data_IF_298388855014
#
_entry.id   IF_298388855014
#
_cell.length_a   1.000
_cell.length_b   1.000
_cell.length_c   1.000
_cell.angle_alpha   90.00
_cell.angle_beta   90.00
_cell.angle_gamma   90.00
#
_symmetry.space_group_name_H-M   'P 1'
#
loop_
_entity.id
_entity.type
_entity.pdbx_description
1 polymer ?
#
# COMPACT_ATOMS: atom_id res chain seq x y z
N UNK A 1 7.07 -10.70 0.30
CA UNK A 1 7.01 -9.34 -0.35
C UNK A 1 4.78 -9.50 -0.44
N UNK A 2 4.42 -8.50 -0.30
CA UNK A 2 3.14 -8.36 -0.29
C UNK A 2 2.44 -6.41 -1.06
N UNK A 3 1.82 -6.59 -2.19
CA UNK A 3 1.83 -5.83 -2.57
C UNK A 3 0.13 -5.13 -2.74
N UNK A 4 0.07 -3.89 -1.99
CA UNK A 4 -1.26 -3.27 -1.93
C UNK A 4 -1.32 -2.31 -3.01
N UNK A 5 -2.54 -2.27 -3.71
CA UNK A 5 -2.83 -1.20 -4.62
C UNK A 5 -4.46 -0.36 -4.29
N UNK A 6 -4.55 0.57 -3.63
CA UNK A 6 -5.73 1.28 -3.61
C UNK A 6 -6.11 2.51 -4.14
N UNK A 7 -7.26 2.95 -4.26
CA UNK A 7 -7.65 4.10 -5.55
C UNK A 7 -8.38 5.36 -4.13
N UNK A 8 -8.75 4.88 -2.98
CA UNK A 8 -9.60 5.68 -1.60
C UNK A 8 -9.39 4.75 -0.23
N UNK A 9 -10.35 5.49 0.69
CA UNK A 9 -10.24 5.08 1.95
C UNK A 9 -10.83 3.69 2.12
N UNK A 10 -10.47 3.11 3.50
CA UNK A 10 -10.73 1.73 4.08
C UNK A 10 -12.07 2.46 4.64
N UNK A 11 -13.24 0.99 3.62
CA UNK A 11 -14.47 0.79 4.33
C UNK A 11 -14.88 1.00 5.46
N UNK A 12 -15.24 1.91 6.39
CA UNK A 12 -15.54 1.29 7.71
C UNK A 12 -17.03 1.09 8.29
N UNK A 13 -17.38 0.20 7.00
CA UNK A 13 -18.80 -0.70 7.57
C UNK A 13 -18.46 -1.85 8.54
N UNK A 14 -19.34 -1.93 9.12
CA UNK A 14 -18.95 -3.40 9.95
C UNK A 14 -19.33 -4.49 9.28
N UNK A 15 -18.58 -5.62 9.19
CA UNK A 15 -17.47 -5.44 10.10
C UNK A 15 -16.10 -5.49 9.94
N UNK A 16 -15.57 -4.56 8.85
CA UNK A 16 -14.59 -4.21 8.42
C UNK A 16 -14.25 -3.64 8.85
N UNK A 17 -14.18 -2.97 10.08
CA UNK A 17 -13.43 -1.57 10.89
C UNK A 17 -12.22 -2.14 11.43
N UNK A 18 -11.52 -3.05 11.33
CA UNK A 18 -10.02 -3.38 11.64
C UNK A 18 -9.27 -2.44 11.26
N UNK A 19 -8.48 -1.71 12.17
CA UNK A 19 -7.25 -0.69 11.45
C UNK A 19 -6.39 -1.35 10.93
N UNK A 20 -6.04 -0.53 9.70
CA UNK A 20 -5.14 -0.86 9.26
C UNK A 20 -3.55 -1.45 9.31
N UNK A 21 -3.26 -0.51 10.31
CA UNK A 21 -2.01 -0.99 11.09
C UNK A 21 -2.17 -2.30 11.76
N UNK A 22 -3.45 -2.74 12.68
CA UNK A 22 -3.42 -3.92 12.68
C UNK A 22 -3.32 -4.96 11.86
N UNK A 23 -4.48 -5.06 10.87
CA UNK A 23 -4.50 -5.83 9.74
C UNK A 23 -3.30 -6.01 9.07
N UNK A 24 -2.37 -5.48 9.07
CA UNK A 24 -0.92 -5.31 8.37
C UNK A 24 0.07 -6.01 9.60
N UNK A 25 -0.16 -6.14 10.47
CA UNK A 25 0.51 -6.31 11.22
C UNK A 25 0.87 -7.94 11.27
N UNK A 26 0.63 -8.62 11.18
CA UNK A 26 1.10 -10.37 11.20
C UNK A 26 1.86 -10.19 10.07
N UNK A 27 1.53 -9.83 8.63
CA UNK A 27 2.73 -9.47 7.53
C UNK A 27 3.84 -9.16 7.97
N UNK A 28 4.05 -7.85 8.64
CA UNK A 28 5.00 -7.53 8.99
C UNK A 28 5.84 -8.00 10.15
N UNK A 29 5.24 -8.80 11.16
CA UNK A 29 5.83 -9.36 11.98
C UNK A 29 6.46 -10.58 11.58
N UNK A 30 6.07 -11.65 10.56
CA UNK A 30 6.68 -12.66 10.02
C UNK A 30 7.61 -12.18 9.29
N UNK A 31 8.08 -11.34 8.77
CA UNK A 31 9.31 -10.77 7.74
C UNK A 31 8.31 -10.02 6.56
N UNK A 32 7.53 -10.21 6.47
CA UNK A 32 6.68 -9.87 4.95
C UNK A 32 7.06 -8.30 4.82
N UNK A 33 7.56 -7.81 3.55
CA UNK A 33 8.01 -6.39 3.03
C UNK A 33 6.16 -5.96 2.39
N UNK A 34 5.75 -5.34 3.19
CA UNK A 34 4.42 -4.96 2.31
C UNK A 34 4.63 -3.60 1.92
N UNK A 35 4.21 -2.99 0.52
CA UNK A 35 4.36 -2.13 0.19
C UNK A 35 2.91 -1.56 -0.67
N UNK A 36 2.75 -0.66 0.00
CA UNK A 36 1.61 0.19 -0.25
C UNK A 36 1.22 1.30 -1.56
N UNK A 37 0.24 1.35 -2.37
CA UNK A 37 0.20 2.28 -3.80
C UNK A 37 -0.75 2.77 -3.41
N UNK A 38 -1.18 3.90 -3.56
CA UNK A 38 -2.80 4.64 -3.64
C UNK A 38 -2.72 5.33 -4.88
N UNK A 39 -3.79 5.15 -5.75
CA UNK A 39 -3.53 5.80 -7.25
C UNK A 39 -4.96 6.55 -7.04
N UNK A 40 -4.98 8.17 -7.23
CA UNK A 40 -5.57 8.95 -7.01
C UNK A 40 -6.02 9.77 -6.21
N UNK A 41 -7.04 10.77 -6.76
CA UNK A 41 -7.59 11.80 -5.54
C UNK A 41 -8.23 11.76 -4.05
N UNK A 42 -8.61 10.16 -3.91
CA UNK A 42 -9.53 9.97 -2.91
C UNK A 42 -8.23 9.20 -2.02
N UNK A 43 -6.96 9.35 -1.81
CA UNK A 43 -6.51 8.53 -1.24
C UNK A 43 -5.82 8.87 0.09
N UNK A 44 -6.03 8.03 1.09
CA UNK A 44 -5.71 8.88 2.35
C UNK A 44 -4.17 8.37 2.76
N UNK A 45 -3.48 9.31 2.89
CA UNK A 45 -2.07 9.34 2.54
C UNK A 45 -1.84 8.48 4.30
N UNK A 46 -2.04 8.60 5.29
CA UNK A 46 -1.89 7.74 6.84
C UNK A 46 -2.25 6.52 6.70
N UNK A 47 -3.45 6.33 5.65
CA UNK A 47 -3.90 4.88 5.18
C UNK A 47 -2.28 4.12 4.99
N UNK A 48 -2.07 4.67 4.05
CA UNK A 48 -1.08 3.53 3.30
C UNK A 48 0.09 3.93 4.24
N UNK A 49 0.49 4.78 4.89
CA UNK A 49 1.54 4.46 5.76
C UNK A 49 1.86 3.90 6.78
N UNK A 50 -0.05 3.89 7.52
CA UNK A 50 0.13 2.49 8.41
C UNK A 50 0.25 0.86 7.55
N UNK A 51 -0.64 0.46 6.37
CA UNK A 51 0.15 -0.55 6.04
C UNK A 51 1.45 -0.74 5.52
N UNK A 52 2.26 0.04 4.87
CA UNK A 52 3.47 0.06 4.70
C UNK A 52 4.52 -0.83 5.62
N UNK A 53 5.47 -1.53 5.34
CA UNK A 53 6.53 -1.91 6.05
C UNK A 53 7.42 -0.72 6.27
N UNK A 54 7.29 0.46 5.93
CA UNK A 54 8.66 1.11 5.82
C UNK A 54 8.32 2.53 5.00
N UNK A 55 8.85 3.71 5.43
CA UNK A 55 8.07 5.02 4.77
C UNK A 55 8.36 5.13 3.64
N UNK A 56 9.50 4.32 2.84
CA UNK A 56 9.95 4.19 1.47
C UNK A 56 9.24 3.02 0.89
N UNK A 57 8.18 2.61 1.22
CA UNK A 57 7.47 1.48 0.40
C UNK A 57 6.32 2.07 0.20
N UNK A 58 6.04 3.03 0.30
CA UNK A 58 4.55 3.49 0.33
C UNK A 58 4.82 5.21 -0.94
N UNK A 59 4.10 4.55 -2.05
CA UNK A 59 3.92 4.98 -3.46
C UNK A 59 2.51 5.95 -3.71
N UNK A 60 2.78 7.62 -4.05
CA UNK A 60 1.41 7.66 -4.64
C UNK A 60 1.81 8.01 -5.95
N UNK A 61 1.96 7.44 -7.30
CA UNK A 61 1.61 7.75 -8.51
C UNK A 61 0.66 8.47 -9.00
N UNK A 62 0.99 9.33 -10.06
CA UNK A 62 0.14 9.90 -10.92
C UNK A 62 -0.86 8.83 -11.69
N UNK A 63 -1.73 9.01 -11.96
CA UNK A 63 -2.82 8.08 -13.15
C UNK A 63 -2.04 7.58 -14.39
N UNK A 64 -1.70 9.48 -14.54
CA UNK A 64 -0.99 8.95 -15.82
C UNK A 64 0.76 8.25 -15.75
N UNK A 65 0.81 8.38 -14.93
CA UNK A 65 2.34 7.09 -14.66
C UNK A 65 2.12 5.60 -14.70
N UNK A 66 0.85 5.52 -14.28
CA UNK A 66 0.46 3.89 -14.24
C UNK A 66 1.24 2.98 -15.51
N UNK A 67 1.77 3.85 -16.78
CA UNK A 67 2.43 2.50 -17.14
C UNK A 67 3.78 2.44 -16.96
N UNK A 68 4.29 3.39 -16.01
CA UNK A 68 5.80 3.39 -15.92
C UNK A 68 5.93 2.11 -14.05
N UNK A 69 4.65 2.07 -13.34
CA UNK A 69 4.38 1.52 -12.40
C UNK A 69 4.89 -0.16 -12.80
N UNK A 70 4.63 -0.76 -14.21
CA UNK A 70 5.40 -1.99 -14.20
C UNK A 70 7.04 -1.89 -14.33
N UNK A 71 7.41 -1.08 -14.58
CA UNK A 71 8.90 -0.78 -14.33
C UNK A 71 9.69 -0.77 -13.54
N UNK A 72 8.32 0.11 -12.32
CA UNK A 72 9.03 0.18 -11.18
C UNK A 72 8.79 -1.51 -10.23
N UNK A 73 7.96 -1.80 -10.34
CA UNK A 73 7.42 -2.96 -9.70
C UNK A 73 8.79 -4.41 -10.44
N UNK A 74 8.90 -4.39 -11.17
CA UNK A 74 10.19 -5.37 -12.12
C UNK A 74 11.22 -4.74 -11.07
N UNK A 75 12.13 -3.60 -10.68
CA UNK A 75 13.38 -3.19 -10.34
C UNK A 75 12.85 -3.71 -8.78
N UNK A 76 11.95 -3.31 -8.18
CA UNK A 76 11.62 -4.19 -7.03
C UNK A 76 11.56 -5.47 -6.49
N UNK A 77 11.21 -6.03 -7.52
CA UNK A 77 11.10 -7.45 -7.36
C UNK A 77 12.30 -7.87 -7.22
N UNK A 78 13.37 -8.26 -8.69
CA UNK A 78 14.76 -7.93 -8.78
C UNK A 78 15.51 -7.72 -8.13
N UNK A 79 15.84 -7.09 -7.01
CA UNK A 79 16.95 -6.80 -5.77
C UNK A 79 16.67 -7.94 -4.35
#
# INVERSE_FOLDING_TARGET
IALLVTTGPQSTQQPLDTPLADAAAQLKDIGVDVYSFGIGPNVVPSELEAIGSRPEYVFRPKTADLPILSSQLDAMIRQ
#
